data_IF_480993066919
#
_entry.id   IF_480993066919
#
_cell.length_a   1.000
_cell.length_b   1.000
_cell.length_c   1.000
_cell.angle_alpha   90.00
_cell.angle_beta   90.00
_cell.angle_gamma   90.00
#
_symmetry.space_group_name_H-M   'P 1'
#
loop_
_entity.id
_entity.type
_entity.pdbx_description
1 polymer ?
#
# COMPACT_ATOMS: atom_id res chain seq x y z
N UNK A 1 -12.75 -23.32 -81.59
CA UNK A 1 -13.22 -24.29 -82.36
C UNK A 1 -11.98 -25.54 -81.48
N UNK A 2 -12.50 -26.81 -81.41
CA UNK A 2 -11.85 -28.21 -81.48
C UNK A 2 -11.51 -28.91 -82.90
N UNK A 3 -10.82 -29.47 -82.85
CA UNK A 3 -10.60 -30.69 -82.12
C UNK A 3 -8.60 -30.81 -82.21
N UNK A 4 -8.38 -32.37 -81.84
CA UNK A 4 -8.86 -33.57 -81.65
C UNK A 4 -7.44 -34.55 -80.88
N UNK A 5 -8.03 -35.72 -80.38
CA UNK A 5 -6.93 -37.11 -80.11
C UNK A 5 -6.00 -37.75 -79.89
N UNK A 6 -5.54 -38.09 -78.66
CA UNK A 6 -5.28 -39.39 -78.45
C UNK A 6 -3.60 -40.07 -78.78
N UNK A 7 -2.97 -40.43 -78.12
CA UNK A 7 -3.39 -41.87 -77.05
C UNK A 7 -1.79 -42.94 -76.47
N UNK A 8 -2.23 -43.19 -75.26
CA UNK A 8 -0.88 -44.39 -74.48
C UNK A 8 0.62 -44.02 -74.84
N UNK A 9 1.08 -44.61 -73.60
CA UNK A 9 1.09 -45.06 -72.65
C UNK A 9 2.19 -46.18 -72.17
N UNK A 10 2.48 -46.25 -70.86
CA UNK A 10 3.29 -47.54 -70.68
C UNK A 10 4.42 -47.24 -69.52
N UNK A 11 4.07 -47.81 -67.93
CA UNK A 11 4.37 -48.54 -66.66
C UNK A 11 5.99 -48.56 -66.42
N UNK A 12 6.07 -48.01 -64.83
CA UNK A 12 6.89 -48.52 -63.28
C UNK A 12 8.83 -48.45 -63.83
N UNK A 13 9.22 -48.33 -63.19
CA UNK A 13 9.94 -49.53 -62.15
C UNK A 13 10.66 -48.59 -60.93
N UNK A 14 10.55 -49.28 -59.60
CA UNK A 14 11.10 -48.85 -58.52
C UNK A 14 12.78 -49.35 -58.53
N UNK A 15 13.50 -48.33 -58.09
CA UNK A 15 15.14 -49.14 -57.30
C UNK A 15 15.53 -47.60 -56.14
N UNK A 16 15.44 -48.86 -54.92
CA UNK A 16 16.30 -47.91 -53.52
C UNK A 16 18.15 -47.75 -53.89
N UNK A 17 18.43 -46.77 -53.50
CA UNK A 17 20.13 -46.72 -53.09
C UNK A 17 20.27 -47.13 -51.99
N UNK A 18 20.47 -48.24 -51.09
CA UNK A 18 21.61 -48.31 -50.59
C UNK A 18 22.75 -48.33 -50.77
N UNK A 19 24.02 -48.49 -50.03
CA UNK A 19 25.32 -48.21 -50.04
C UNK A 19 26.50 -47.29 -50.87
N UNK A 20 26.32 -46.05 -50.26
CA UNK A 20 27.41 -45.32 -50.50
C UNK A 20 28.07 -44.74 -48.83
N UNK A 21 28.50 -45.72 -47.87
CA UNK A 21 28.60 -45.46 -46.85
C UNK A 21 29.87 -45.65 -46.22
N UNK A 22 30.86 -45.85 -46.72
CA UNK A 22 32.34 -45.02 -46.60
C UNK A 22 33.36 -44.30 -47.29
N UNK A 23 33.64 -43.45 -46.88
CA UNK A 23 34.63 -42.43 -46.78
C UNK A 23 34.23 -41.39 -45.60
N UNK A 24 35.39 -40.90 -44.85
CA UNK A 24 34.94 -39.50 -44.53
C UNK A 24 34.50 -39.37 -43.17
N UNK A 25 34.97 -40.08 -41.74
CA UNK A 25 34.14 -39.23 -40.62
C UNK A 25 35.41 -38.19 -39.99
N UNK A 26 36.37 -38.16 -40.27
CA UNK A 26 37.22 -37.27 -39.80
C UNK A 26 37.48 -36.25 -40.11
N UNK A 27 36.92 -35.72 -41.15
CA UNK A 27 37.04 -34.01 -41.52
C UNK A 27 36.15 -32.93 -41.25
N UNK A 28 34.82 -34.23 -41.16
CA UNK A 28 33.64 -33.47 -40.49
C UNK A 28 33.90 -32.95 -38.71
N UNK A 29 34.93 -33.97 -37.89
CA UNK A 29 34.79 -33.82 -36.41
C UNK A 29 35.69 -32.44 -36.91
N UNK A 30 36.50 -32.53 -37.55
CA UNK A 30 37.65 -31.53 -37.04
C UNK A 30 36.88 -29.92 -37.41
N UNK A 31 35.84 -30.31 -38.40
CA UNK A 31 35.36 -28.56 -38.52
C UNK A 31 34.47 -28.40 -37.56
N UNK A 32 33.86 -29.15 -37.01
CA UNK A 32 32.89 -28.99 -35.89
C UNK A 32 33.77 -28.69 -34.74
N UNK A 33 34.79 -29.12 -34.35
CA UNK A 33 35.26 -28.35 -33.29
C UNK A 33 36.58 -26.96 -33.77
N UNK A 34 36.45 -26.73 -34.52
CA UNK A 34 37.17 -25.21 -35.41
C UNK A 34 35.95 -24.25 -35.12
N UNK A 35 34.60 -25.04 -35.46
CA UNK A 35 33.61 -23.89 -35.40
C UNK A 35 33.24 -23.47 -33.73
N UNK A 36 33.11 -24.73 -33.11
CA UNK A 36 33.00 -24.69 -31.91
C UNK A 36 33.76 -23.55 -31.12
N UNK A 37 35.11 -23.63 -31.22
CA UNK A 37 36.10 -22.96 -30.74
C UNK A 37 35.93 -21.16 -31.11
N UNK A 38 35.82 -21.22 -32.87
CA UNK A 38 35.35 -19.56 -33.03
C UNK A 38 33.79 -19.16 -32.36
N UNK A 39 33.29 -19.87 -32.10
CA UNK A 39 32.04 -19.44 -31.02
C UNK A 39 32.00 -19.00 -29.61
N UNK A 40 33.01 -20.10 -28.92
CA UNK A 40 33.44 -20.06 -27.36
C UNK A 40 34.07 -18.57 -27.23
N UNK A 41 35.16 -18.37 -28.56
CA UNK A 41 35.95 -17.22 -28.63
C UNK A 41 34.94 -15.77 -28.94
N UNK A 42 33.99 -15.80 -29.61
CA UNK A 42 33.23 -14.53 -29.46
C UNK A 42 32.37 -14.48 -28.62
N UNK A 43 31.71 -15.51 -27.68
CA UNK A 43 30.76 -15.48 -26.46
C UNK A 43 31.83 -14.55 -25.68
N UNK A 44 33.68 -15.08 -25.09
CA UNK A 44 34.23 -14.47 -24.42
C UNK A 44 34.34 -12.83 -24.90
N UNK A 45 34.62 -12.68 -25.85
CA UNK A 45 34.66 -11.29 -26.40
C UNK A 45 33.26 -10.53 -26.13
N UNK A 46 31.97 -11.02 -26.08
CA UNK A 46 30.84 -9.99 -25.75
C UNK A 46 30.98 -10.17 -24.38
N UNK A 47 31.43 -11.10 -23.45
CA UNK A 47 31.00 -11.25 -22.33
C UNK A 47 32.56 -9.79 -21.57
N UNK A 48 33.63 -10.02 -22.30
CA UNK A 48 34.30 -8.73 -21.67
C UNK A 48 33.65 -7.21 -22.23
N UNK A 49 32.97 -7.06 -23.51
CA UNK A 49 32.50 -6.12 -23.78
C UNK A 49 31.22 -5.70 -22.40
N UNK A 50 30.61 -6.11 -22.15
CA UNK A 50 29.51 -6.01 -21.32
C UNK A 50 30.45 -5.42 -19.64
N UNK A 51 31.34 -6.15 -19.43
CA UNK A 51 32.06 -6.57 -18.11
C UNK A 51 32.66 -4.89 -17.99
N UNK A 52 33.09 -4.00 -19.29
CA UNK A 52 34.00 -3.21 -19.50
C UNK A 52 32.49 -1.79 -19.50
N UNK A 53 31.44 -2.26 -19.95
CA UNK A 53 30.46 -1.30 -20.12
C UNK A 53 29.51 -1.38 -18.58
N UNK A 54 29.79 -2.18 -17.82
CA UNK A 54 28.72 -2.07 -16.37
C UNK A 54 29.90 -1.51 -15.57
N UNK A 55 31.18 -1.59 -15.90
CA UNK A 55 32.13 -0.80 -15.41
C UNK A 55 32.10 0.56 -14.95
N UNK A 56 32.03 0.96 -16.47
CA UNK A 56 31.95 2.49 -16.58
C UNK A 56 30.66 3.25 -16.17
N UNK A 57 29.84 2.37 -16.25
CA UNK A 57 28.22 2.89 -15.77
C UNK A 57 28.50 2.50 -14.41
N UNK A 58 28.88 2.14 -13.60
CA UNK A 58 29.04 1.79 -12.25
C UNK A 58 29.34 3.20 -11.50
N UNK A 59 31.04 3.57 -12.37
CA UNK A 59 31.55 4.80 -12.08
C UNK A 59 31.03 5.93 -12.01
N UNK A 60 30.50 5.98 -13.08
CA UNK A 60 29.58 7.35 -13.98
C UNK A 60 28.65 8.06 -12.63
N UNK A 61 27.55 6.61 -12.60
CA UNK A 61 26.46 6.55 -11.07
C UNK A 61 27.37 7.28 -9.75
N UNK A 62 28.28 6.55 -9.29
CA UNK A 62 29.29 7.18 -7.85
C UNK A 62 29.52 8.54 -8.45
N UNK A 63 30.02 9.25 -9.39
CA UNK A 63 30.54 10.32 -9.63
C UNK A 63 29.12 11.53 -9.20
N UNK A 64 27.96 11.09 -9.88
CA UNK A 64 26.82 11.73 -9.82
C UNK A 64 26.28 11.34 -8.51
N UNK A 65 26.34 10.68 -7.70
CA UNK A 65 26.30 10.55 -6.12
C UNK A 65 27.26 11.60 -5.24
N UNK A 66 28.45 11.37 -5.32
CA UNK A 66 29.08 12.58 -4.89
C UNK A 66 28.80 13.60 -5.25
N UNK A 67 28.49 14.31 -6.40
CA UNK A 67 28.22 15.52 -7.00
C UNK A 67 26.94 16.37 -5.87
N UNK A 68 25.82 15.58 -6.06
CA UNK A 68 24.23 15.84 -5.67
C UNK A 68 24.44 15.82 -4.08
N UNK A 69 25.77 14.92 -3.35
CA UNK A 69 25.93 14.95 -1.87
C UNK A 69 26.52 16.07 -2.00
N UNK A 70 27.66 16.59 -2.22
CA UNK A 70 28.42 18.16 -2.09
C UNK A 70 27.17 19.12 -2.04
N UNK A 71 26.27 18.89 -3.53
CA UNK A 71 25.52 20.29 -3.59
C UNK A 71 24.33 20.28 -2.33
N UNK A 72 23.97 18.91 -1.42
CA UNK A 72 23.15 19.11 -0.29
C UNK A 72 23.75 19.47 0.65
N UNK A 73 25.35 18.82 1.33
CA UNK A 73 25.79 20.16 2.06
C UNK A 73 25.71 21.76 1.92
N UNK A 74 26.16 22.06 0.83
CA UNK A 74 26.42 23.30 0.82
C UNK A 74 25.04 24.10 0.98
N UNK A 75 23.53 23.51 0.44
CA UNK A 75 22.76 24.16 1.07
C UNK A 75 22.06 24.16 2.24
N UNK A 76 22.40 22.86 3.10
CA UNK A 76 22.27 22.87 4.60
C UNK A 76 23.20 23.79 5.24
N UNK A 77 24.41 24.23 4.79
CA UNK A 77 25.07 25.15 5.64
C UNK A 77 24.12 26.81 5.00
N UNK A 78 24.11 27.21 4.14
CA UNK A 78 23.17 28.61 4.06
C UNK A 78 21.80 28.07 4.50
N UNK A 79 21.21 27.31 4.53
CA UNK A 79 20.12 27.12 5.81
C UNK A 79 20.78 27.47 7.21
N UNK A 80 21.68 27.14 7.61
CA UNK A 80 22.05 27.18 8.70
C UNK A 80 22.58 28.50 9.33
N UNK A 81 23.13 28.91 8.22
CA UNK A 81 23.26 30.82 8.05
C UNK A 81 22.69 31.60 8.25
N UNK A 82 20.98 31.54 7.14
CA UNK A 82 20.11 32.03 7.69
C UNK A 82 19.03 31.94 8.99
N UNK A 83 19.18 30.80 9.37
CA UNK A 83 18.45 30.68 11.01
C UNK A 83 19.15 31.21 11.75
N UNK A 84 20.68 30.85 11.80
CA UNK A 84 21.42 31.74 13.10
C UNK A 84 21.25 33.73 13.04
N UNK A 85 21.10 34.07 11.60
CA UNK A 85 21.04 35.50 11.32
C UNK A 85 20.13 36.38 12.39
N UNK A 86 18.69 34.97 11.92
CA UNK A 86 17.53 35.29 12.44
C UNK A 86 17.17 35.31 13.90
N UNK A 87 18.07 34.84 14.64
CA UNK A 87 17.87 34.27 16.07
C UNK A 87 18.35 35.72 17.01
N UNK A 88 19.41 36.80 16.17
CA UNK A 88 19.65 37.83 16.68
C UNK A 88 19.11 39.37 16.61
N UNK A 89 17.60 39.05 15.40
CA UNK A 89 16.98 40.44 15.54
C UNK A 89 15.75 40.61 16.43
N UNK A 90 15.78 39.92 17.59
CA UNK A 90 14.22 39.89 18.13
C UNK A 90 14.53 40.13 19.80
N UNK A 91 15.56 41.03 20.01
CA UNK A 91 15.95 41.60 21.02
C UNK A 91 15.97 42.73 21.63
N UNK A 92 15.64 43.75 21.46
CA UNK A 92 15.45 45.42 21.44
C UNK A 92 14.46 45.93 21.46
N UNK A 93 13.26 45.72 21.82
CA UNK A 93 11.95 46.93 22.20
C UNK A 93 11.24 47.05 23.36
N UNK A 94 11.36 46.85 24.39
CA UNK A 94 10.47 47.42 25.47
C UNK A 94 10.84 47.70 26.40
N UNK A 95 10.25 48.98 26.68
CA UNK A 95 10.65 49.96 27.74
C UNK A 95 11.02 51.54 27.29
N UNK A 96 10.17 52.44 27.67
CA UNK A 96 10.33 54.13 27.86
C UNK A 96 9.11 54.86 27.23
N UNK A 97 8.67 55.49 28.36
CA UNK A 97 7.90 56.35 28.90
C UNK A 97 8.50 57.81 28.58
N UNK A 98 8.02 58.95 27.98
CA UNK A 98 8.18 59.57 27.43
C UNK A 98 6.79 61.29 27.13
N UNK A 99 6.48 61.90 27.85
CA UNK A 99 5.57 62.89 27.51
C UNK A 99 6.06 64.18 27.17
N UNK A 100 5.48 64.36 25.70
CA UNK A 100 5.28 66.07 25.50
C UNK A 100 4.62 66.35 24.65
N UNK A 101 3.71 67.56 25.07
CA UNK A 101 2.90 68.08 24.13
C UNK A 101 3.48 69.09 23.10
N UNK A 102 2.79 69.17 21.63
CA UNK A 102 3.11 70.26 20.93
C UNK A 102 2.38 70.99 19.99
N UNK A 103 2.42 71.93 19.59
CA UNK A 103 0.67 72.47 18.55
C UNK A 103 1.97 72.77 17.37
N UNK A 104 1.44 72.07 16.15
CA UNK A 104 2.20 72.64 14.89
C UNK A 104 0.97 72.60 13.91
N UNK A 105 0.69 73.37 13.21
CA UNK A 105 -0.26 73.49 11.88
C UNK A 105 -0.34 73.60 10.19
N UNK A 106 -1.13 72.67 9.82
CA UNK A 106 -1.54 73.11 8.39
C UNK A 106 -0.30 72.37 7.04
N UNK A 107 -1.07 71.44 6.11
CA UNK A 107 -0.82 71.43 4.92
C UNK A 107 -2.00 70.73 4.21
N UNK A 108 -3.06 71.50 3.19
CA UNK A 108 -3.63 70.91 1.88
C UNK A 108 -2.38 70.29 0.88
N UNK A 109 -2.99 69.66 0.32
CA UNK A 109 -4.21 68.77 -0.68
C UNK A 109 -3.80 67.66 -1.06
N UNK A 110 -4.17 67.51 -2.61
CA UNK A 110 -5.02 66.23 -2.74
C UNK A 110 -4.15 64.68 -3.19
N UNK A 111 -5.61 63.62 -3.69
CA UNK A 111 -4.84 62.69 -4.20
C UNK A 111 -5.58 60.74 -3.88
N UNK A 112 -7.13 61.82 -4.62
CA UNK A 112 -8.16 60.66 -4.43
C UNK A 112 -8.28 59.65 -5.65
N UNK A 113 -7.41 58.99 -5.91
CA UNK A 113 -7.49 57.65 -7.01
C UNK A 113 -8.59 56.52 -6.00
N UNK A 114 -9.47 56.45 -7.53
CA UNK A 114 -10.78 55.51 -7.15
C UNK A 114 -9.88 53.49 -7.82
N UNK A 115 -9.43 53.05 -7.32
CA UNK A 115 -9.18 51.78 -7.19
C UNK A 115 -10.34 50.88 -6.48
N UNK A 116 -11.18 49.79 -7.29
CA UNK A 116 -12.31 48.71 -6.37
C UNK A 116 -11.68 47.97 -6.09
N UNK A 117 -12.20 47.11 -5.04
CA UNK A 117 -11.92 46.10 -3.83
C UNK A 117 -11.54 44.51 -5.07
N UNK A 118 -10.88 44.62 -6.22
CA UNK A 118 -10.31 43.52 -6.83
C UNK A 118 -8.66 42.85 -5.81
N UNK A 119 -8.69 43.77 -5.05
CA UNK A 119 -7.43 42.88 -4.24
C UNK A 119 -7.53 42.21 -3.11
N UNK A 120 -8.39 41.49 -3.16
CA UNK A 120 -8.64 39.89 -2.25
C UNK A 120 -8.20 38.62 -3.01
N UNK A 121 -7.40 38.26 -3.81
CA UNK A 121 -6.89 37.40 -4.07
C UNK A 121 -5.50 36.88 -4.22
N UNK A 122 -4.96 38.03 -4.47
CA UNK A 122 -3.22 38.03 -4.96
C UNK A 122 -2.49 36.65 -3.95
N UNK A 123 -3.23 36.66 -2.96
CA UNK A 123 -2.60 35.37 -1.67
C UNK A 123 -2.22 34.04 -1.86
N UNK A 124 -2.99 33.36 -3.10
CA UNK A 124 -3.56 31.97 -3.40
C UNK A 124 -2.19 31.66 -4.22
N UNK A 125 -1.30 30.57 -3.60
CA UNK A 125 -0.12 29.92 -3.85
C UNK A 125 -0.39 29.41 -5.29
N UNK A 126 0.68 29.67 -6.81
CA UNK A 126 0.65 28.85 -7.57
C UNK A 126 0.11 27.22 -7.37
N UNK A 127 0.65 26.63 -6.71
CA UNK A 127 0.39 25.23 -5.92
C UNK A 127 -1.11 25.21 -5.87
N UNK A 128 -1.41 25.97 -4.85
CA UNK A 128 -2.96 26.28 -4.54
C UNK A 128 -3.84 26.39 -6.22
N UNK A 129 -3.73 27.38 -7.02
CA UNK A 129 -4.15 27.27 -8.13
C UNK A 129 -4.15 26.25 -8.96
N UNK A 130 -2.76 25.46 -9.02
CA UNK A 130 -2.80 24.37 -9.78
C UNK A 130 -3.86 23.23 -8.97
N UNK A 131 -3.51 22.85 -7.77
CA UNK A 131 -4.32 21.76 -7.29
C UNK A 131 -5.81 22.00 -7.70
N UNK A 132 -6.27 23.31 -7.65
CA UNK A 132 -8.10 23.51 -8.04
C UNK A 132 -7.83 23.09 -9.28
N UNK A 133 -7.23 24.05 -10.06
CA UNK A 133 -7.13 22.98 -11.67
C UNK A 133 -7.20 21.47 -12.06
N UNK A 134 -6.39 20.70 -11.13
CA UNK A 134 -6.95 19.04 -11.22
C UNK A 134 -8.21 18.60 -10.22
N UNK A 135 -8.48 19.12 -9.74
CA UNK A 135 -9.94 19.27 -9.12
C UNK A 135 -10.91 19.41 -10.29
N UNK A 136 -10.89 20.51 -10.97
CA UNK A 136 -11.49 20.51 -11.74
C UNK A 136 -11.66 19.47 -13.04
N UNK A 137 -10.74 19.23 -13.71
CA UNK A 137 -9.83 18.10 -14.43
C UNK A 137 -10.37 16.76 -14.39
N UNK A 138 -10.40 16.55 -12.76
CA UNK A 138 -11.67 15.15 -12.98
C UNK A 138 -12.62 15.01 -13.19
N UNK A 139 -13.72 16.54 -13.61
CA UNK A 139 -14.84 16.04 -14.01
C UNK A 139 -14.82 15.43 -15.42
N UNK A 140 -14.20 15.76 -16.15
CA UNK A 140 -13.63 15.63 -17.76
C UNK A 140 -12.94 14.15 -17.49
N UNK A 141 -13.48 13.11 -18.30
CA UNK A 141 -13.00 11.95 -18.69
C UNK A 141 -11.66 11.90 -19.27
N UNK A 142 -11.36 12.85 -20.15
CA UNK A 142 -10.12 12.60 -21.00
C UNK A 142 -9.13 13.23 -20.02
N UNK A 143 -9.68 14.32 -19.03
CA UNK A 143 -8.34 14.85 -18.42
C UNK A 143 -8.35 13.96 -17.10
N UNK A 144 -8.80 13.58 -16.33
CA UNK A 144 -9.47 12.90 -14.62
C UNK A 144 -8.08 11.88 -14.79
N UNK A 145 -8.04 11.09 -15.72
CA UNK A 145 -6.48 10.17 -15.56
C UNK A 145 -5.28 10.92 -15.00
N UNK A 146 -4.58 12.37 -15.93
CA UNK A 146 -3.86 13.00 -15.76
C UNK A 146 -4.24 13.81 -14.38
N UNK A 147 -5.00 13.93 -13.94
CA UNK A 147 -5.62 14.75 -12.89
C UNK A 147 -5.22 14.27 -11.48
N UNK A 148 -5.93 12.48 -11.71
CA UNK A 148 -5.53 11.53 -10.50
C UNK A 148 -4.06 11.14 -10.12
N UNK A 149 -3.81 11.41 -11.35
CA UNK A 149 -1.91 11.01 -11.03
C UNK A 149 -1.13 11.76 -10.12
N UNK A 150 -1.77 13.31 -10.25
CA UNK A 150 -0.98 14.36 -9.84
C UNK A 150 -1.65 14.89 -9.21
N UNK A 151 -2.93 14.61 -8.58
CA UNK A 151 -3.53 14.64 -7.07
C UNK A 151 -3.14 13.69 -6.38
N UNK A 152 -2.76 12.38 -6.51
CA UNK A 152 -2.75 11.08 -5.63
C UNK A 152 -0.94 11.45 -5.30
N UNK A 153 -0.30 12.05 -5.87
CA UNK A 153 1.16 13.29 -5.08
C UNK A 153 1.11 13.70 -4.53
N UNK A 154 0.08 15.08 -4.76
CA UNK A 154 -0.10 15.80 -3.87
C UNK A 154 -1.18 15.88 -2.31
N UNK A 155 -1.40 14.29 -2.29
CA UNK A 155 -2.15 14.24 -1.09
C UNK A 155 -1.98 14.44 0.53
N UNK A 156 -0.09 14.58 0.46
CA UNK A 156 0.60 14.63 1.72
C UNK A 156 0.90 16.04 2.04
N UNK A 157 1.09 16.86 0.70
CA UNK A 157 1.42 18.09 0.53
C UNK A 157 0.49 19.30 0.90
N UNK A 158 -0.99 18.82 0.45
CA UNK A 158 -2.12 19.79 0.77
C UNK A 158 -2.73 19.34 2.12
N UNK A 159 -2.83 19.80 3.03
CA UNK A 159 -3.80 19.30 3.96
C UNK A 159 -5.22 19.53 3.74
N UNK A 160 -5.86 20.28 3.46
CA UNK A 160 -6.92 20.66 3.30
C UNK A 160 -7.38 19.55 1.55
N UNK A 161 -6.69 18.86 0.88
CA UNK A 161 -7.14 18.28 0.45
C UNK A 161 -8.51 16.96 -0.07
N UNK A 162 -8.65 16.97 1.41
CA UNK A 162 -9.92 16.15 1.83
C UNK A 162 -11.23 16.91 1.83
N UNK A 163 -10.96 17.70 2.07
CA UNK A 163 -11.85 19.10 2.09
C UNK A 163 -12.38 19.28 1.00
N UNK A 164 -11.18 19.56 0.10
CA UNK A 164 -11.71 20.19 -0.96
C UNK A 164 -12.16 18.94 -2.33
N UNK A 165 -12.11 17.64 -2.12
CA UNK A 165 -12.40 16.72 -2.90
C UNK A 165 -13.72 16.33 -2.65
N UNK A 166 -14.20 16.84 -1.20
CA UNK A 166 -15.47 16.01 -0.67
C UNK A 166 -16.58 17.14 -0.84
N UNK A 167 -16.12 18.36 -1.16
CA UNK A 167 -16.85 19.57 -0.94
C UNK A 167 -17.37 20.23 -2.87
N UNK A 168 -16.41 19.24 -3.69
CA UNK A 168 -15.71 20.22 -4.74
C UNK A 168 -17.00 19.11 -5.26
N UNK A 169 -18.06 20.07 -6.35
CA UNK A 169 -18.79 19.60 -6.87
C UNK A 169 -18.58 18.65 -8.26
N UNK A 170 -19.43 16.97 -7.99
CA UNK A 170 -19.07 16.01 -8.74
C UNK A 170 -18.02 15.41 -8.54
N UNK A 171 -16.80 15.83 -7.06
CA UNK A 171 -15.59 15.19 -7.42
C UNK A 171 -15.92 13.61 -6.74
N UNK A 172 -16.13 13.93 -6.06
CA UNK A 172 -16.82 11.95 -5.25
C UNK A 172 -17.33 11.38 -6.13
N UNK A 173 -18.39 11.85 -7.19
CA UNK A 173 -18.77 11.05 -8.03
C UNK A 173 -18.11 10.47 -8.99
N UNK A 174 -17.28 11.27 -9.71
CA UNK A 174 -15.76 11.22 -10.40
C UNK A 174 -15.27 10.07 -9.98
N UNK A 175 -14.80 10.12 -8.97
CA UNK A 175 -14.29 8.99 -7.90
C UNK A 175 -14.58 7.93 -7.91
N UNK A 176 -15.83 7.53 -7.69
CA UNK A 176 -16.53 6.67 -7.41
C UNK A 176 -17.06 5.94 -8.71
N UNK A 177 -17.08 6.80 -9.86
CA UNK A 177 -16.84 6.39 -11.39
C UNK A 177 -15.85 5.52 -12.14
N UNK A 178 -14.23 6.10 -10.81
CA UNK A 178 -13.31 5.05 -11.51
C UNK A 178 -13.57 4.10 -10.60
N UNK A 179 -13.92 3.82 -9.93
CA UNK A 179 -14.55 2.07 -9.29
C UNK A 179 -15.24 1.47 -9.94
N UNK A 180 -16.22 1.74 -10.24
CA UNK A 180 -16.93 0.90 -10.82
C UNK A 180 -16.92 0.50 -12.34
N UNK A 181 -16.24 1.48 -13.13
CA UNK A 181 -15.39 1.21 -14.33
C UNK A 181 -14.82 0.13 -14.07
N UNK A 182 -14.01 -0.49 -13.19
CA UNK A 182 -13.36 -1.53 -13.17
C UNK A 182 -14.31 -2.54 -12.90
N UNK A 183 -15.18 -2.81 -12.13
CA UNK A 183 -16.41 -4.60 -11.83
C UNK A 183 -15.85 -4.96 -13.27
N UNK A 184 -16.51 -4.79 -14.26
CA UNK A 184 -16.00 -5.94 -15.61
C UNK A 184 -14.58 -6.68 -15.49
N UNK A 185 -13.71 -5.54 -15.08
CA UNK A 185 -12.66 -6.26 -15.33
C UNK A 185 -12.06 -7.20 -14.50
N UNK A 186 -12.80 -7.34 -13.37
CA UNK A 186 -12.80 -8.24 -11.99
C UNK A 186 -12.82 -9.68 -12.55
N UNK A 187 -14.22 -10.05 -13.15
CA UNK A 187 -14.38 -11.18 -13.37
C UNK A 187 -15.34 -11.16 -14.95
N UNK A 188 -14.76 -11.93 -15.70
CA UNK A 188 -13.08 -12.50 -15.62
C UNK A 188 -11.97 -11.81 -15.36
N UNK A 189 -11.28 -12.67 -14.58
CA UNK A 189 -9.94 -11.69 -14.19
C UNK A 189 -9.01 -10.35 -15.32
N UNK A 190 -9.45 -10.02 -15.66
CA UNK A 190 -9.10 -9.43 -17.29
C UNK A 190 -8.13 -7.69 -16.57
N UNK A 191 -7.83 -7.51 -15.45
CA UNK A 191 -7.38 -6.04 -15.02
C UNK A 191 -6.20 -5.68 -15.25
N UNK A 192 -5.73 -4.76 -16.40
CA UNK A 192 -4.55 -4.60 -17.02
C UNK A 192 -3.49 -3.59 -15.78
N UNK A 193 -2.51 -3.68 -16.06
CA UNK A 193 -1.56 -3.04 -15.06
C UNK A 193 -1.96 -1.76 -15.22
N UNK A 194 -2.26 -0.92 -16.19
CA UNK A 194 -2.90 0.38 -16.59
C UNK A 194 -3.85 1.27 -15.88
N UNK A 195 -5.11 0.08 -15.76
CA UNK A 195 -6.52 0.41 -15.57
C UNK A 195 -5.97 0.23 -13.49
N UNK A 196 -5.75 -0.99 -13.53
CA UNK A 196 -5.13 -1.12 -12.00
C UNK A 196 -4.39 0.18 -11.11
N UNK A 197 -3.44 0.82 -12.13
CA UNK A 197 -2.56 2.22 -11.04
C UNK A 197 -3.95 3.63 -11.50
N UNK A 198 -4.77 3.41 -12.63
CA UNK A 198 -5.92 4.59 -12.86
C UNK A 198 -6.17 4.62 -11.70
N UNK A 199 -7.19 3.43 -11.52
CA UNK A 199 -7.93 3.43 -10.08
C UNK A 199 -7.22 3.61 -8.83
N UNK A 200 -6.00 2.30 -8.48
CA UNK A 200 -5.31 3.37 -7.16
C UNK A 200 -5.16 4.70 -6.85
N UNK A 201 -4.98 5.11 -8.09
CA UNK A 201 -4.92 6.79 -7.90
C UNK A 201 -6.19 7.25 -7.22
N UNK A 202 -7.10 6.70 -7.62
CA UNK A 202 -8.64 7.28 -7.41
C UNK A 202 -9.29 6.69 -5.85
N UNK A 203 -7.89 5.26 -5.81
CA UNK A 203 -8.60 5.16 -4.38
C UNK A 203 -7.22 5.66 -2.98
N UNK A 204 -6.52 6.11 -3.64
CA UNK A 204 -5.35 6.98 -3.22
C UNK A 204 -5.98 8.18 -2.09
N UNK A 205 -7.21 8.77 -2.94
CA UNK A 205 -7.69 10.03 -2.67
C UNK A 205 -8.93 9.74 -1.90
N UNK A 206 -9.59 8.71 -1.98
CA UNK A 206 -10.13 8.29 -1.11
C UNK A 206 -9.84 7.73 0.09
N UNK A 207 -8.33 7.39 -0.02
CA UNK A 207 -7.78 7.19 1.46
C UNK A 207 -7.83 8.22 2.21
N UNK A 208 -7.15 9.39 1.25
CA UNK A 208 -7.03 10.94 1.87
C UNK A 208 -8.80 11.59 2.67
N UNK A 209 -9.61 11.52 1.63
CA UNK A 209 -11.09 11.53 2.76
C UNK A 209 -11.37 11.30 3.67
N UNK A 210 -10.85 9.47 3.69
CA UNK A 210 -11.38 8.41 4.65
C UNK A 210 -10.56 9.18 5.87
N UNK A 211 -9.51 9.51 5.48
CA UNK A 211 -8.33 9.53 6.84
C UNK A 211 -8.38 11.60 7.28
N UNK A 212 -8.80 12.16 6.79
CA UNK A 212 -9.01 13.30 7.69
C UNK A 212 -10.76 13.52 8.53
N UNK A 213 -10.39 13.99 9.52
CA UNK A 213 -11.68 14.24 10.88
C UNK A 213 -13.04 14.76 9.74
N UNK A 214 -12.97 15.67 9.36
CA UNK A 214 -14.47 15.98 8.98
C UNK A 214 -15.46 15.38 7.82
N UNK A 215 -14.61 14.68 7.12
CA UNK A 215 -14.98 14.42 6.05
C UNK A 215 -15.26 12.54 6.18
N UNK A 216 -14.72 12.14 7.33
CA UNK A 216 -14.41 10.58 7.48
C UNK A 216 -15.56 9.81 8.00
N UNK A 217 -16.71 11.00 8.27
CA UNK A 217 -17.93 10.44 9.39
C UNK A 217 -18.91 10.55 7.56
N UNK A 218 -18.73 11.36 6.81
CA UNK A 218 -19.80 11.98 5.68
C UNK A 218 -19.25 10.45 5.24
N UNK A 219 -18.00 10.02 4.62
CA UNK A 219 -17.61 8.79 3.70
C UNK A 219 -18.17 7.68 4.11
N UNK A 220 -18.05 7.91 5.37
CA UNK A 220 -19.30 6.30 6.29
C UNK A 220 -20.22 6.19 5.95
N UNK A 221 -21.14 7.46 6.31
CA UNK A 221 -22.58 7.67 6.03
C UNK A 221 -22.78 7.83 4.26
N UNK A 222 -22.44 7.99 3.87
CA UNK A 222 -22.08 7.57 2.37
C UNK A 222 -22.29 6.49 1.77
N UNK A 223 -21.65 5.28 3.14
CA UNK A 223 -21.68 3.92 1.98
C UNK A 223 -20.38 3.37 1.23
N UNK A 224 -19.38 4.46 0.86
CA UNK A 224 -18.01 4.36 0.46
C UNK A 224 -17.58 3.52 0.19
N UNK A 225 -17.47 2.62 1.73
CA UNK A 225 -16.48 1.31 1.74
C UNK A 225 -16.93 0.23 0.84
N UNK A 226 -18.00 -0.01 0.80
CA UNK A 226 -19.03 -1.23 0.11
C UNK A 226 -18.63 -1.22 -1.46
N UNK A 227 -17.98 -0.18 -2.15
CA UNK A 227 -17.47 -0.13 -3.52
C UNK A 227 -16.58 -0.40 -3.20
N UNK A 228 -15.30 -0.56 -2.52
CA UNK A 228 -13.83 -1.25 -2.43
C UNK A 228 -14.31 -3.20 -2.09
N UNK A 229 -15.01 -3.63 -1.45
CA UNK A 229 -15.46 -4.84 -1.23
C UNK A 229 -15.27 -5.95 -2.43
N UNK A 230 -16.35 -5.29 -3.84
CA UNK A 230 -15.63 -6.24 -4.67
C UNK A 230 -14.75 -6.64 -5.19
N UNK A 231 -13.25 -5.70 -4.93
CA UNK A 231 -12.20 -5.10 -5.08
C UNK A 231 -11.44 -6.55 -4.02
N UNK A 232 -11.63 -6.46 -2.95
CA UNK A 232 -11.03 -6.81 -1.63
C UNK A 232 -11.84 -8.75 -1.95
N UNK A 233 -12.82 -9.16 -2.50
CA UNK A 233 -13.06 -10.68 -2.99
C UNK A 233 -12.36 -10.93 -3.80
N UNK A 234 -11.92 -10.54 -4.17
CA UNK A 234 -10.98 -10.75 -5.59
C UNK A 234 -9.55 -11.94 -5.41
N UNK A 235 -9.40 -12.55 -6.02
CA UNK A 235 -8.46 -14.34 -5.73
C UNK A 235 -7.81 -13.99 -6.42
N UNK A 236 -7.59 -13.73 -7.61
CA UNK A 236 -5.97 -13.35 -8.42
C UNK A 236 -5.24 -12.82 -8.14
N UNK A 237 -3.64 -13.69 -8.05
CA UNK A 237 -2.46 -13.36 -7.84
C UNK A 237 -1.70 -12.66 -8.47
N UNK A 238 -2.01 -12.31 -10.42
CA UNK A 238 -1.17 -10.90 -10.53
C UNK A 238 -1.22 -9.37 -9.95
N UNK A 239 0.20 -8.96 -10.42
CA UNK A 239 0.61 -8.14 -9.49
C UNK A 239 -0.41 -6.71 -10.12
N UNK A 240 -1.45 -6.41 -10.92
CA UNK A 240 -2.78 -5.82 -10.88
C UNK A 240 -3.75 -6.21 -9.74
N UNK A 241 -4.13 -7.01 -9.49
CA UNK A 241 -4.94 -7.59 -8.40
C UNK A 241 -4.47 -7.69 -7.00
N UNK A 242 -2.92 -7.86 -6.62
CA UNK A 242 -2.28 -7.33 -5.63
C UNK A 242 -2.37 -6.39 -5.30
N UNK A 243 -1.95 -5.21 -5.99
CA UNK A 243 -1.97 -4.16 -5.79
C UNK A 243 -3.55 -2.95 -5.68
N UNK A 244 -4.37 -3.50 -6.58
CA UNK A 244 -5.70 -3.50 -6.36
C UNK A 244 -6.09 -3.37 -4.56
N UNK A 245 -6.00 -4.49 -4.25
CA UNK A 245 -6.18 -5.07 -3.23
C UNK A 245 -5.36 -4.26 -2.05
N UNK A 246 -4.18 -4.08 -2.01
CA UNK A 246 -4.02 -3.51 -0.92
C UNK A 246 -3.82 -2.06 -0.90
N UNK A 247 -4.24 -1.18 -2.16
CA UNK A 247 -4.85 -0.35 -2.06
C UNK A 247 -6.11 -0.23 -1.74
N UNK A 248 -7.05 -0.91 -1.73
CA UNK A 248 -8.08 -0.91 -1.17
C UNK A 248 -8.51 -1.53 0.41
N UNK A 249 -7.92 -2.25 0.52
CA UNK A 249 -7.20 -2.23 2.75
C UNK A 249 -6.68 -0.82 2.53
N UNK A 250 -5.69 -0.20 2.19
CA UNK A 250 -5.64 0.76 2.82
C UNK A 250 -6.42 2.09 2.96
N UNK A 251 -7.53 2.32 2.24
CA UNK A 251 -8.59 3.02 2.83
C UNK A 251 -9.36 2.40 3.90
N UNK A 252 -10.21 1.05 4.10
CA UNK A 252 -10.71 0.81 5.30
C UNK A 252 -9.25 0.68 6.41
N UNK A 253 -8.30 0.72 6.17
CA UNK A 253 -7.00 0.87 7.52
C UNK A 253 -6.85 2.62 7.94
N UNK A 254 -7.78 3.27 6.84
CA UNK A 254 -7.36 4.53 7.34
C UNK A 254 -8.97 5.17 8.37
N UNK A 255 -9.73 4.93 7.94
CA UNK A 255 -10.91 4.68 8.78
C UNK A 255 -10.64 4.15 10.19
N UNK A 256 -10.44 2.84 10.27
CA UNK A 256 -9.65 2.32 11.83
C UNK A 256 -9.08 2.78 12.32
N UNK A 257 -8.26 3.60 11.45
CA UNK A 257 -6.71 3.94 12.37
C UNK A 257 -7.10 5.35 13.70
N UNK A 258 -8.24 5.39 13.75
CA UNK A 258 -8.72 6.52 14.64
C UNK A 258 -9.51 5.93 15.96
N UNK A 259 -9.69 4.75 16.05
CA UNK A 259 -10.72 4.21 16.95
C UNK A 259 -11.75 4.42 17.13
N UNK A 260 -12.83 4.55 16.12
CA UNK A 260 -14.16 4.97 16.21
C UNK A 260 -14.70 3.71 16.58
N UNK A 261 -15.71 3.61 17.41
CA UNK A 261 -16.98 3.10 17.59
C UNK A 261 -17.68 2.41 16.68
N UNK A 262 -17.95 3.86 15.67
CA UNK A 262 -18.89 3.99 14.63
C UNK A 262 -18.27 3.51 13.04
N UNK A 263 -17.21 3.39 13.13
CA UNK A 263 -16.79 2.78 12.19
C UNK A 263 -16.58 1.77 12.30
N UNK A 264 -16.44 1.15 13.49
CA UNK A 264 -16.00 -0.69 13.75
C UNK A 264 -17.65 -0.97 13.72
N UNK A 265 -18.80 -0.48 14.15
CA UNK A 265 -19.95 -0.85 14.27
C UNK A 265 -20.39 -0.83 12.61
N UNK A 266 -20.49 -0.22 11.72
CA UNK A 266 -20.53 0.18 9.92
C UNK A 266 -19.86 -1.41 9.71
N UNK A 267 -18.70 -1.69 10.08
CA UNK A 267 -17.33 -2.38 9.34
C UNK A 267 -17.71 -3.96 9.75
N UNK A 268 -18.52 -3.84 10.96
CA UNK A 268 -19.23 -5.63 11.89
C UNK A 268 -20.44 -5.98 10.63
N UNK A 269 -21.28 -4.35 10.32
CA UNK A 269 -23.18 -5.48 10.00
C UNK A 269 -22.12 -5.25 8.00
N UNK A 270 -21.46 -5.17 7.89
CA UNK A 270 -20.77 -5.23 6.29
C UNK A 270 -20.22 -6.15 6.06
N UNK A 271 -19.85 -7.17 6.96
CA UNK A 271 -18.95 -8.25 6.61
C UNK A 271 -17.89 -7.90 6.33
N UNK A 272 -17.01 -6.90 6.82
CA UNK A 272 -15.47 -7.00 6.06
C UNK A 272 -14.35 -7.96 7.08
N UNK A 273 -14.75 -8.70 8.31
CA UNK A 273 -13.93 -9.77 8.64
C UNK A 273 -13.79 -10.89 7.87
N UNK A 274 -14.82 -11.67 7.38
CA UNK A 274 -14.60 -12.88 6.09
C UNK A 274 -13.87 -12.02 5.02
N UNK A 275 -13.59 -11.16 4.70
CA UNK A 275 -12.70 -10.30 3.55
C UNK A 275 -11.27 -10.03 3.89
N UNK A 276 -11.49 -9.90 4.97
CA UNK A 276 -9.24 -9.63 6.08
C UNK A 276 -9.37 -10.90 5.68
N UNK A 277 -10.06 -12.04 6.74
CA UNK A 277 -9.37 -13.43 6.75
C UNK A 277 -8.77 -14.04 5.86
N UNK A 278 -9.50 -13.75 4.59
CA UNK A 278 -9.24 -14.50 3.33
C UNK A 278 -7.43 -13.89 3.11
N UNK A 279 -7.38 -12.60 3.12
CA UNK A 279 -6.21 -11.58 2.66
C UNK A 279 -5.36 -12.06 3.93
N UNK A 280 -5.50 -12.10 5.06
CA UNK A 280 -4.51 -12.75 6.06
C UNK A 280 -3.89 -14.15 5.49
N UNK A 281 -5.37 -14.73 4.87
CA UNK A 281 -4.60 -16.77 5.15
C UNK A 281 -3.91 -16.35 3.34
N UNK A 282 -3.81 -15.90 2.53
CA UNK A 282 -4.09 -16.35 1.07
C UNK A 282 -3.05 -14.77 0.23
N UNK A 283 -3.06 -13.53 0.81
CA UNK A 283 -2.48 -12.62 0.03
C UNK A 283 -0.66 -12.55 0.22
N UNK A 284 -0.33 -10.93 -0.60
CA UNK A 284 0.73 -10.83 -0.35
C UNK A 284 1.36 -10.29 1.03
N UNK A 285 2.28 -10.55 1.45
CA UNK A 285 3.08 -9.72 2.84
C UNK A 285 2.17 -8.61 3.27
N UNK A 286 2.56 -7.58 2.30
CA UNK A 286 2.08 -6.19 3.27
C UNK A 286 0.40 -6.54 2.53
N UNK A 287 -0.15 -7.17 2.16
CA UNK A 287 -1.69 -7.13 2.34
C UNK A 287 -2.28 -7.94 3.54
N UNK A 288 -1.75 -8.76 3.71
CA UNK A 288 -1.81 -9.26 4.58
C UNK A 288 -1.64 -8.72 6.70
N UNK A 289 -0.29 -7.70 6.25
CA UNK A 289 0.27 -6.61 6.89
C UNK A 289 -1.37 -5.87 7.37
N UNK A 290 -1.63 -5.17 6.37
CA UNK A 290 -3.16 -3.77 6.12
C UNK A 290 -4.21 -5.02 6.87
N UNK A 291 -4.45 -6.22 6.08
CA UNK A 291 -5.77 -6.98 6.50
C UNK A 291 -5.71 -7.31 8.20
N UNK A 292 -4.78 -7.96 9.01
CA UNK A 292 -4.23 -7.78 10.19
C UNK A 292 -4.57 -6.87 11.08
N UNK A 293 -4.24 -5.81 10.45
CA UNK A 293 -4.29 -4.36 11.29
C UNK A 293 -5.68 -3.87 11.36
N UNK A 294 -6.23 -4.46 10.11
CA UNK A 294 -8.01 -3.99 10.53
C UNK A 294 -8.71 -4.92 11.41
N UNK A 295 -8.41 -6.44 11.37
CA UNK A 295 -8.71 -7.20 12.44
C UNK A 295 -8.44 -6.84 13.85
N UNK A 296 -7.54 -6.50 13.82
CA UNK A 296 -7.02 -6.23 15.28
C UNK A 296 -7.36 -4.44 15.55
N UNK A 297 -7.47 -3.65 14.76
CA UNK A 297 -8.47 -3.12 15.28
C UNK A 297 -9.80 -2.95 15.68
N UNK A 298 -10.97 -3.60 14.95
CA UNK A 298 -12.04 -3.97 15.45
C UNK A 298 -11.92 -5.07 16.83
N UNK A 299 -10.82 -6.01 16.59
CA UNK A 299 -10.70 -6.81 18.36
C UNK A 299 -10.73 -5.81 19.33
N UNK A 300 -9.46 -4.57 19.44
CA UNK A 300 -9.76 -3.70 20.41
C UNK A 300 -10.78 -3.05 20.64
N UNK A 301 -11.92 -2.92 19.78
CA UNK A 301 -13.20 -2.19 20.22
C UNK A 301 -13.90 -3.08 21.24
N UNK A 302 -14.57 -2.97 22.34
CA UNK A 302 -15.66 -3.83 22.49
C UNK A 302 -16.63 -4.70 21.88
N UNK A 303 -17.32 -4.03 21.14
CA UNK A 303 -18.22 -4.47 20.53
C UNK A 303 -17.74 -4.98 19.24
N UNK A 304 -16.48 -4.90 18.88
CA UNK A 304 -15.95 -6.33 17.86
C UNK A 304 -15.37 -7.33 18.29
N UNK A 305 -14.86 -7.09 19.65
CA UNK A 305 -14.24 -8.57 20.49
C UNK A 305 -15.61 -9.11 20.76
N UNK A 306 -17.17 -9.16 21.26
CA UNK A 306 -17.96 -9.47 21.50
C UNK A 306 -18.24 -9.96 19.91
N UNK A 307 -18.29 -8.66 18.96
CA UNK A 307 -18.79 -9.82 17.52
C UNK A 307 -18.51 -10.86 17.16
N UNK A 308 -16.78 -11.05 17.25
CA UNK A 308 -16.10 -12.34 17.32
C UNK A 308 -16.32 -13.21 17.84
N UNK A 309 -16.57 -13.01 19.68
CA UNK A 309 -16.44 -14.16 20.24
C UNK A 309 -17.93 -14.21 20.63
N UNK A 310 -19.03 -13.88 19.99
CA UNK A 310 -20.15 -14.48 19.84
C UNK A 310 -20.48 -15.64 19.55
N UNK A 311 -20.37 -15.99 18.62
CA UNK A 311 -20.42 -17.79 18.66
C UNK A 311 -19.32 -18.61 18.33
N UNK A 312 -19.35 -19.56 18.31
CA UNK A 312 -17.79 -20.61 18.33
C UNK A 312 -17.15 -20.71 16.86
N UNK A 313 -18.17 -20.43 15.63
CA UNK A 313 -17.48 -20.39 14.47
C UNK A 313 -17.25 -19.73 14.46
N UNK A 314 -17.57 -18.15 14.43
CA UNK A 314 -16.46 -16.76 14.33
C UNK A 314 -15.43 -16.80 14.91
N UNK A 315 -15.73 -17.55 16.18
CA UNK A 315 -13.73 -17.42 17.33
C UNK A 315 -13.31 -18.12 16.46
N UNK A 316 -13.64 -18.99 15.88
CA UNK A 316 -12.97 -20.24 15.14
C UNK A 316 -12.08 -19.88 13.61
N UNK A 317 -13.08 -19.09 13.24
CA UNK A 317 -12.46 -18.83 12.01
C UNK A 317 -11.42 -17.37 11.77
N UNK A 318 -11.76 -16.89 12.89
CA UNK A 318 -9.73 -16.05 13.25
C UNK A 318 -9.36 -16.50 13.92
N UNK A 319 -9.40 -17.60 15.03
CA UNK A 319 -8.66 -18.28 15.32
C UNK A 319 -7.39 -19.31 14.51
N UNK A 320 -8.58 -20.02 13.63
CA UNK A 320 -7.62 -20.95 12.44
C UNK A 320 -6.51 -20.00 11.57
N UNK A 321 -7.58 -18.59 11.04
CA UNK A 321 -5.95 -18.04 10.35
C UNK A 321 -4.80 -17.57 11.04
N UNK A 322 -5.36 -16.71 12.43
CA UNK A 322 -4.51 -16.89 13.38
C UNK A 322 -3.08 -17.64 13.69
N UNK A 323 -3.46 -18.92 13.34
CA UNK A 323 -2.65 -20.18 13.93
C UNK A 323 -2.01 -20.80 12.59
N UNK A 324 -2.56 -20.46 11.34
CA UNK A 324 -2.13 -20.81 9.95
C UNK A 324 -0.75 -19.67 9.91
N UNK A 325 -1.61 -18.20 10.25
CA UNK A 325 -0.53 -17.45 10.01
C UNK A 325 1.13 -17.32 11.32
N UNK A 326 0.74 -17.91 12.35
CA UNK A 326 1.85 -18.39 13.14
C UNK A 326 2.64 -19.37 12.41
N UNK A 327 2.26 -20.94 11.89
CA UNK A 327 2.88 -22.05 11.22
C UNK A 327 3.63 -20.94 9.93
N UNK A 328 3.04 -19.97 9.65
CA UNK A 328 3.92 -19.44 8.27
C UNK A 328 5.07 -18.11 9.00
N UNK A 329 5.19 -17.73 10.14
CA UNK A 329 5.74 -17.20 10.66
C UNK A 329 7.09 -17.62 11.57
N UNK A 330 7.35 -19.00 11.20
CA UNK A 330 8.25 -19.73 12.41
C UNK A 330 9.19 -20.00 11.21
N UNK A 331 8.83 -19.91 9.62
CA UNK A 331 9.50 -20.29 8.50
C UNK A 331 10.24 -18.17 8.21
N UNK A 332 9.05 -18.11 7.86
CA UNK A 332 9.46 -16.33 7.70
C UNK A 332 10.10 -15.01 8.52
N UNK A 333 9.88 -15.71 9.64
CA UNK A 333 10.36 -14.47 10.90
C UNK A 333 9.82 -13.06 10.67
N UNK A 334 8.80 -12.80 10.18
CA UNK A 334 8.37 -11.50 10.02
C UNK A 334 8.01 -10.63 11.03
N UNK A 335 8.57 -9.79 11.60
CA UNK A 335 8.33 -9.66 13.03
C UNK A 335 7.35 -8.53 12.91
N UNK A 336 6.95 -8.04 12.04
CA UNK A 336 5.60 -6.71 11.70
C UNK A 336 4.08 -7.86 11.73
N UNK A 337 4.38 -9.24 11.22
CA UNK A 337 3.36 -9.77 11.35
C UNK A 337 2.91 -10.12 12.64
N UNK A 338 4.02 -11.08 12.87
CA UNK A 338 3.97 -11.67 14.16
C UNK A 338 3.38 -10.67 15.69
N UNK A 339 3.85 -9.38 15.51
CA UNK A 339 3.71 -8.19 16.62
C UNK A 339 1.88 -7.98 16.18
N UNK A 340 1.19 -7.94 15.36
CA UNK A 340 -0.31 -7.91 14.96
C UNK A 340 -1.06 -9.23 15.51
N UNK A 341 -0.53 -10.59 15.34
CA UNK A 341 -0.78 -11.81 15.66
C UNK A 341 -0.84 -12.02 17.26
N UNK A 342 0.12 -11.89 17.90
CA UNK A 342 0.38 -11.94 19.38
C UNK A 342 -0.59 -10.82 20.16
N UNK A 343 -0.83 -9.61 19.44
CA UNK A 343 -1.86 -8.65 20.10
C UNK A 343 -3.48 -8.89 19.92
N UNK A 344 -3.42 -10.09 18.50
CA UNK A 344 -4.76 -10.43 18.19
C UNK A 344 -5.03 -11.53 19.50
N UNK A 345 -4.49 -12.48 19.70
CA UNK A 345 -4.47 -13.74 20.66
C UNK A 345 -5.10 -12.51 22.17
N UNK A 346 -3.75 -11.75 22.50
CA UNK A 346 -3.64 -11.18 23.74
C UNK A 346 -5.21 -10.24 23.80
N UNK A 347 -5.77 -9.95 22.90
CA UNK A 347 -6.91 -8.97 22.72
C UNK A 347 -8.15 -10.28 23.05
N UNK A 348 -8.03 -11.08 22.24
CA UNK A 348 -9.01 -12.56 22.16
C UNK A 348 -8.96 -13.12 23.77
N UNK A 349 -7.61 -13.20 24.32
CA UNK A 349 -8.29 -13.75 25.98
C UNK A 349 -8.94 -12.77 27.03
N UNK A 350 -9.14 -11.54 26.93
CA UNK A 350 -9.46 -11.01 27.16
C UNK A 350 -11.33 -11.29 27.90
N UNK A 351 -11.77 -11.98 26.58
CA UNK A 351 -12.82 -12.34 26.79
C UNK A 351 -12.96 -14.01 27.35
N UNK A 352 -13.70 -14.21 28.36
CA UNK A 352 -13.58 -15.26 28.77
C UNK A 352 -14.14 -16.56 28.50
N UNK A 353 -14.86 -16.27 27.59
CA UNK A 353 -15.16 -18.04 26.56
C UNK A 353 -13.85 -18.17 25.75
N UNK A 354 -13.57 -17.18 25.05
CA UNK A 354 -12.10 -17.57 23.88
C UNK A 354 -11.15 -17.13 24.64
N UNK A 355 -10.92 -17.17 26.07
CA UNK A 355 -9.71 -17.41 27.20
C UNK A 355 -9.30 -18.82 27.27
N UNK A 356 -10.74 -19.60 27.49
CA UNK A 356 -10.91 -21.31 27.60
C UNK A 356 -10.60 -21.35 26.17
N UNK A 357 -11.57 -21.99 25.42
CA UNK A 357 -10.61 -22.39 23.70
C UNK A 357 -9.42 -21.78 23.88
N UNK A 358 -8.51 -20.76 24.15
CA UNK A 358 -7.63 -20.68 23.71
C UNK A 358 -6.40 -21.44 24.54
N UNK A 359 -6.58 -21.81 25.80
CA UNK A 359 -5.76 -22.47 27.04
C UNK A 359 -5.77 -24.10 25.84
N UNK A 360 -6.74 -24.19 25.04
CA UNK A 360 -6.54 -25.36 24.46
C UNK A 360 -6.41 -25.32 22.87
N UNK A 361 -6.27 -24.68 22.19
CA UNK A 361 -6.10 -23.82 20.73
C UNK A 361 -4.52 -22.98 20.67
N UNK A 362 -3.76 -22.54 21.44
CA UNK A 362 -2.90 -21.38 21.47
C UNK A 362 -1.59 -22.07 20.58
N UNK A 363 -1.42 -21.91 19.26
CA UNK A 363 -0.36 -22.89 18.66
C UNK A 363 0.99 -22.88 19.61
N UNK A 364 1.60 -23.66 19.37
CA UNK A 364 3.44 -24.25 20.19
C UNK A 364 3.89 -23.32 20.13
N UNK A 365 4.68 -22.64 19.28
CA UNK A 365 5.04 -21.39 18.77
C UNK A 365 5.32 -20.54 19.41
N UNK A 366 4.04 -19.86 20.22
CA UNK A 366 3.83 -19.04 20.53
C UNK A 366 3.83 -19.49 22.35
N UNK A 367 3.88 -20.73 22.66
CA UNK A 367 4.47 -21.10 24.21
C UNK A 367 5.75 -21.34 24.56
N UNK A 368 6.44 -21.46 23.17
CA UNK A 368 7.85 -21.95 23.82
C UNK A 368 9.00 -20.47 23.33
N UNK A 369 10.12 -20.90 22.82
CA UNK A 369 10.97 -20.40 22.83
C UNK A 369 11.17 -19.89 21.24
N UNK A 370 10.52 -20.48 20.21
CA UNK A 370 10.47 -20.35 19.05
C UNK A 370 10.91 -18.84 18.49
N UNK A 371 10.03 -18.03 18.59
CA UNK A 371 10.47 -16.40 18.13
C UNK A 371 11.17 -15.62 19.19
N UNK A 372 11.93 -16.19 19.96
CA UNK A 372 12.66 -15.28 20.94
C UNK A 372 13.93 -14.51 20.33
N UNK A 373 14.64 -15.07 19.00
CA UNK A 373 15.31 -14.26 17.74
C UNK A 373 14.73 -13.38 17.48
N UNK A 374 13.40 -13.47 16.26
CA UNK A 374 12.57 -12.44 16.49
C UNK A 374 12.16 -11.59 17.49
N UNK A 375 12.03 -11.65 17.93
CA UNK A 375 11.39 -10.61 19.13
C UNK A 375 12.80 -10.47 20.10
N UNK A 376 13.58 -10.64 20.35
CA UNK A 376 15.04 -9.84 20.77
C UNK A 376 14.71 -8.41 21.36
N UNK A 377 14.21 -8.08 19.91
CA UNK A 377 14.18 -6.06 19.76
C UNK A 377 12.97 -5.57 19.96
N UNK A 378 11.71 -6.16 20.27
CA UNK A 378 10.72 -5.81 20.03
C UNK A 378 10.39 -6.33 21.81
N UNK A 379 10.51 -5.57 22.45
CA UNK A 379 10.26 -5.52 23.87
C UNK A 379 8.73 -5.45 24.46
N UNK A 380 7.57 -4.09 23.36
CA UNK A 380 6.10 -4.38 23.41
C UNK A 380 5.91 -5.59 23.14
N UNK A 381 6.11 -6.20 21.90
CA UNK A 381 5.29 -7.50 21.89
C UNK A 381 5.94 -8.67 22.41
N UNK A 382 6.93 -8.63 23.52
CA UNK A 382 7.81 -9.58 24.44
C UNK A 382 6.19 -9.55 25.52
N UNK A 383 6.28 -7.89 25.94
CA UNK A 383 4.89 -7.86 26.98
C UNK A 383 3.72 -8.41 27.14
N UNK A 384 3.34 -8.15 25.41
CA UNK A 384 2.10 -8.47 24.70
C UNK A 384 1.82 -10.17 24.82
N UNK A 385 3.12 -11.02 24.63
CA UNK A 385 2.86 -12.48 24.81
C UNK A 385 3.17 -12.60 26.04
N UNK A 386 3.86 -12.27 26.91
CA UNK A 386 4.35 -12.38 28.32
C UNK A 386 2.81 -12.29 28.74
N UNK A 387 1.94 -11.40 29.08
CA UNK A 387 0.63 -11.49 29.68
C UNK A 387 -0.26 -12.55 28.89
N UNK A 388 -0.19 -12.52 27.76
CA UNK A 388 -1.12 -13.79 27.31
C UNK A 388 -0.62 -15.07 27.95
N UNK A 389 0.33 -15.55 28.10
CA UNK A 389 0.50 -16.87 28.38
C UNK A 389 0.00 -16.63 30.22
N UNK A 390 0.28 -14.94 30.67
CA UNK A 390 -0.20 -14.68 31.84
C UNK A 390 -2.11 -15.33 32.03
N UNK A 391 -2.99 -14.75 31.40
CA UNK A 391 -4.03 -15.24 31.30
C UNK A 391 -4.40 -16.36 31.17
N UNK A 392 -3.82 -16.97 30.02
CA UNK A 392 -4.12 -18.43 29.82
C UNK A 392 -3.32 -19.45 31.15
N UNK A 393 -2.60 -18.94 31.99
CA UNK A 393 -2.53 -19.32 33.01
C UNK A 393 -2.83 -19.53 34.27
N UNK A 394 -3.76 -18.74 34.57
CA UNK A 394 -4.75 -18.46 35.56
C UNK A 394 -5.91 -19.09 35.83
N UNK A 395 -6.06 -20.30 36.04
CA UNK A 395 -6.73 -21.28 36.74
C UNK A 395 -7.68 -20.97 37.27
N UNK A 396 -9.35 -21.01 37.00
CA UNK A 396 -10.15 -20.18 37.81
C UNK A 396 -10.33 -21.24 39.01
N UNK A 397 -9.90 -21.13 40.23
CA UNK A 397 -10.10 -22.19 41.39
C UNK A 397 -11.50 -21.75 41.44
N UNK A 398 -12.07 -22.66 41.62
CA UNK A 398 -13.41 -22.87 41.57
C UNK A 398 -13.80 -22.23 42.96
N UNK A 399 -14.46 -20.63 42.83
CA UNK A 399 -15.12 -20.74 43.77
C UNK A 399 -16.41 -20.81 44.26
N UNK A 400 -16.82 -21.55 44.78
CA UNK A 400 -18.09 -22.00 45.63
C UNK A 400 -18.84 -23.22 45.66
N UNK A 401 -18.63 -24.19 45.58
CA UNK A 401 -19.27 -25.59 45.76
C UNK A 401 -19.01 -26.44 47.00
N UNK A 402 -18.43 -25.46 47.99
CA UNK A 402 -18.21 -25.85 49.41
C UNK A 402 -19.28 -26.56 50.33
N UNK A 403 -19.71 -27.09 49.65
CA UNK A 403 -21.02 -28.52 50.75
C UNK A 403 -20.68 -28.04 52.43
N UNK A 404 -21.83 -27.90 53.31
CA UNK A 404 -21.62 -28.04 54.52
C UNK A 404 -22.83 -29.05 54.52
N UNK A 405 -22.07 -30.06 55.27
CA UNK A 405 -22.93 -31.48 55.34
C UNK A 405 -23.34 -30.85 56.97
N UNK A 406 -24.48 -30.96 57.50
CA UNK A 406 -25.26 -30.87 58.75
C UNK A 406 -27.04 -30.91 58.19
#
# INVERSE_FOLDING_TARGET
>A
MMPNAHLYGGHHQQYTPQDSAWMHPHHQQQAAVAAAQQQQQQQQQQQQAQQQQAQHQHQHQQQQAHQQQQQHQQHQQQQYSHIANRQHGAAGALGGVGVNAGVGAGAVAPGVGHGGPDGALDGVSEDNRRTMSYIADLLNENTREAALLELSKKREQVPELALILWHSFGVMTSLIQEIISVYSLLNPSQLTAAASNRVCNALALLQCVASHNDTRTLFLSAHIPLFLYPFLNTTSKSRPFEYLRLTSLGVIGALVKNDSSEVINFLLTTEIIPLCLRIMETGSELSKTVAIFIVQKILLDDNGLNYICATYERFYAVGTVLSNMVGQLVEQQTARLLKHVVRCFLRLSDNARAREALRQCLPEPLRDATFSSVLRDDAATKRCLAQLLINLSDNIVDAGSGHPSI
#
